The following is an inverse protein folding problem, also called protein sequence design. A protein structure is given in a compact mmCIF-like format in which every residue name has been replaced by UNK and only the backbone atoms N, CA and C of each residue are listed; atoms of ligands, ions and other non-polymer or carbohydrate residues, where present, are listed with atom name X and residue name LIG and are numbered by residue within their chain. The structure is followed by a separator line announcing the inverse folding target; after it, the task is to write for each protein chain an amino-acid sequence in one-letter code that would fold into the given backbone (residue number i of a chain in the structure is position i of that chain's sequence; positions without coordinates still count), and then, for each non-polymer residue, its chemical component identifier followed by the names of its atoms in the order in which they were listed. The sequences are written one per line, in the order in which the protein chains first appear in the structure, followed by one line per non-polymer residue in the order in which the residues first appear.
data_IF_141451416986
#
_entry.id   IF_141451416986
#
_cell.length_a   1.000
_cell.length_b   1.000
_cell.length_c   1.000
_cell.angle_alpha   90.00
_cell.angle_beta   90.00
_cell.angle_gamma   90.00
#
_symmetry.space_group_name_H-M   'P 1'
#
loop_
_entity.id
_entity.type
_entity.pdbx_description
1 polymer ?
#
# COMPACT_ATOMS: atom_id res chain seq x y z
N UNK A 1 0.29 -17.09 -4.99
CA UNK A 1 1.43 -16.61 -4.57
C UNK A 1 1.38 -16.55 -2.51
N UNK A 2 2.16 -17.29 -2.04
CA UNK A 2 2.21 -17.72 -1.00
C UNK A 2 2.16 -16.20 -0.08
N UNK A 3 1.40 -15.71 0.54
CA UNK A 3 0.88 -14.96 1.87
C UNK A 3 2.88 -14.72 3.14
N UNK A 4 3.32 -13.76 2.36
CA UNK A 4 4.49 -13.99 3.47
C UNK A 4 4.02 -13.82 5.00
N UNK A 5 4.13 -14.56 5.82
CA UNK A 5 4.31 -14.78 7.31
C UNK A 5 5.03 -13.68 7.86
N UNK A 6 4.35 -12.33 8.45
CA UNK A 6 4.91 -11.07 8.63
C UNK A 6 5.33 -11.52 10.16
N UNK A 7 6.52 -11.15 10.30
CA UNK A 7 6.98 -11.50 11.87
C UNK A 7 6.79 -10.40 12.83
N UNK A 8 6.65 -10.21 14.09
CA UNK A 8 6.95 -9.32 14.97
C UNK A 8 7.41 -8.07 14.81
N UNK A 9 8.76 -8.40 14.57
CA UNK A 9 9.89 -7.56 14.38
C UNK A 9 9.53 -6.38 12.79
N UNK A 10 8.95 -7.16 12.26
CA UNK A 10 8.46 -6.56 10.59
C UNK A 10 7.64 -5.50 10.76
N UNK A 11 6.67 -5.70 11.69
CA UNK A 11 5.33 -5.11 11.87
C UNK A 11 5.98 -3.69 11.95
N UNK A 12 6.83 -3.67 12.68
CA UNK A 12 7.63 -2.43 12.83
C UNK A 12 7.97 -1.36 11.88
N UNK A 13 8.32 -2.04 10.43
CA UNK A 13 9.23 -1.75 9.94
C UNK A 13 7.26 -0.99 8.74
N UNK A 14 6.60 -2.30 8.71
CA UNK A 14 5.37 -1.97 7.55
C UNK A 14 4.54 -0.59 8.28
N UNK A 15 4.46 -0.47 9.86
CA UNK A 15 4.09 0.29 10.23
C UNK A 15 4.25 1.79 10.05
N UNK A 16 5.48 2.00 10.28
CA UNK A 16 6.44 2.89 9.27
C UNK A 16 6.10 3.25 8.08
N UNK A 17 6.32 2.71 6.93
CA UNK A 17 5.82 2.66 5.76
C UNK A 17 4.53 3.20 5.29
N UNK A 18 3.39 2.62 6.73
CA UNK A 18 2.17 3.12 6.18
C UNK A 18 2.06 4.16 6.49
N UNK A 19 2.73 4.58 7.93
CA UNK A 19 2.77 6.35 8.31
C UNK A 19 3.05 7.13 7.03
N UNK A 20 4.41 6.89 6.42
CA UNK A 20 5.02 7.57 5.56
C UNK A 20 3.86 7.50 4.02
N UNK A 21 3.25 6.61 3.72
CA UNK A 21 2.24 6.41 2.64
C UNK A 21 1.09 7.55 3.06
N UNK A 22 0.45 7.79 3.95
CA UNK A 22 -0.30 8.34 4.72
C UNK A 22 0.17 9.90 4.44
N UNK A 23 1.26 10.08 4.32
CA UNK A 23 2.31 11.68 4.12
C UNK A 23 2.31 11.23 3.10
N UNK A 24 1.89 10.69 2.01
CA UNK A 24 2.12 10.99 0.25
C UNK A 24 4.06 10.71 -0.02
N UNK A 25 4.80 9.81 0.85
CA UNK A 25 5.53 9.95 0.24
C UNK A 25 5.72 8.35 -0.67
N UNK A 26 6.46 8.15 -1.59
CA UNK A 26 6.67 7.28 -2.45
C UNK A 26 6.89 5.88 -1.86
N UNK A 27 6.55 4.76 -2.57
CA UNK A 27 6.38 3.82 -1.68
C UNK A 27 8.51 3.22 -2.87
N UNK A 28 8.78 3.63 -4.12
CA UNK A 28 10.54 3.74 -3.82
C UNK A 28 11.01 4.27 -2.98
N UNK A 29 10.38 5.80 -2.56
CA UNK A 29 11.55 6.64 -1.67
C UNK A 29 11.54 5.98 -0.23
N UNK A 30 10.44 5.25 0.30
CA UNK A 30 9.98 4.59 1.71
C UNK A 30 11.18 3.25 1.59
N UNK A 31 11.56 2.46 0.08
CA UNK A 31 12.61 1.75 0.11
C UNK A 31 13.54 1.70 0.00
N UNK A 32 14.29 2.66 -0.43
CA UNK A 32 15.22 3.63 -0.92
C UNK A 32 15.81 4.06 0.80
N UNK A 33 15.02 4.83 1.47
CA UNK A 33 15.10 5.12 3.26
C UNK A 33 16.04 4.15 4.10
N UNK A 34 15.51 2.63 3.69
CA UNK A 34 15.14 1.65 4.39
C UNK A 34 16.45 0.65 4.20
N UNK A 35 16.94 0.68 2.57
CA UNK A 35 18.09 0.06 1.95
C UNK A 35 19.45 0.78 2.27
N UNK A 36 19.08 2.08 1.93
CA UNK A 36 20.70 2.92 1.42
C UNK A 36 21.35 2.92 2.70
N UNK A 37 23.15 2.75 2.88
CA UNK A 37 23.65 2.94 4.14
C UNK A 37 23.69 4.33 4.41
N UNK A 38 23.08 5.43 4.19
CA UNK A 38 23.37 6.53 4.89
C UNK A 38 21.74 6.83 5.45
N UNK A 39 21.53 7.44 6.29
CA UNK A 39 20.34 7.96 6.78
C UNK A 39 19.28 9.20 6.04
N UNK A 40 18.51 9.36 6.00
CA UNK A 40 17.69 10.54 4.87
C UNK A 40 17.89 11.67 5.75
N UNK A 41 18.74 12.83 5.61
CA UNK A 41 19.17 13.51 6.53
C UNK A 41 17.90 14.57 7.07
N UNK A 42 16.52 14.68 6.31
CA UNK A 42 15.66 15.12 6.73
C UNK A 42 14.43 13.98 7.37
N UNK A 43 14.98 13.06 8.34
CA UNK A 43 13.99 12.00 9.05
C UNK A 43 15.08 11.19 10.02
N UNK A 44 16.61 12.15 9.93
CA UNK A 44 17.26 11.30 10.99
C UNK A 44 17.19 11.50 12.64
N UNK A 45 16.04 12.82 12.51
CA UNK A 45 15.56 12.71 13.96
C UNK A 45 13.88 11.95 14.09
N UNK A 46 13.72 11.31 12.84
CA UNK A 46 12.29 10.49 12.99
C UNK A 46 13.21 9.23 13.62
N UNK A 47 12.72 8.97 15.04
CA UNK A 47 12.85 7.93 16.05
C UNK A 47 12.36 6.71 15.47
N UNK A 48 11.15 6.66 14.75
CA UNK A 48 10.80 5.39 14.24
C UNK A 48 11.44 5.09 13.10
N UNK A 49 11.93 5.74 12.21
CA UNK A 49 12.58 5.93 10.86
C UNK A 49 13.94 5.09 11.46
N UNK A 50 14.64 5.83 12.65
CA UNK A 50 16.05 5.10 12.89
C UNK A 50 16.13 3.52 13.16
N UNK A 51 15.03 3.54 14.66
CA UNK A 51 14.37 2.17 14.86
C UNK A 51 14.40 1.31 14.05
N UNK A 52 13.29 1.91 12.60
CA UNK A 52 12.79 0.69 11.61
C UNK A 52 14.52 0.50 10.62
N UNK A 53 15.24 1.23 10.46
CA UNK A 53 16.16 1.19 9.51
C UNK A 53 16.98 0.45 10.51
N UNK A 54 17.52 0.44 11.42
CA UNK A 54 18.44 -0.61 12.68
C UNK A 54 18.22 -1.90 12.40
N UNK A 55 16.72 -2.28 13.04
CA UNK A 55 15.88 -3.43 12.73
C UNK A 55 16.37 -3.74 11.06
N UNK A 56 16.14 -3.41 9.80
CA UNK A 56 15.83 -3.89 8.78
C UNK A 56 17.23 -4.27 8.74
N UNK A 57 18.38 -3.48 9.23
CA UNK A 57 19.83 -3.80 8.65
C UNK A 57 20.53 -4.64 9.80
N UNK A 58 19.63 -5.51 10.94
CA UNK A 58 20.36 -6.34 11.54
C UNK A 58 19.83 -7.99 11.59
N UNK A 59 19.18 -7.70 10.19
CA UNK A 59 18.83 -9.28 9.66
C UNK A 59 19.55 -9.67 8.51
N UNK A 60 19.65 -10.86 8.38
CA UNK A 60 19.57 -11.35 6.67
C UNK A 60 19.44 -10.80 6.07
N UNK A 61 19.75 -10.93 4.44
CA UNK A 61 19.18 -10.92 3.09
C UNK A 61 17.78 -11.42 2.79
N UNK A 62 17.40 -12.86 3.47
CA UNK A 62 15.82 -13.42 3.50
C UNK A 62 14.77 -12.73 3.58
N UNK A 63 14.78 -12.57 5.27
CA UNK A 63 14.14 -11.50 6.26
C UNK A 63 14.05 -10.21 5.56
N UNK A 64 14.83 -9.79 5.20
CA UNK A 64 14.75 -7.95 4.41
C UNK A 64 14.11 -8.16 3.07
N UNK A 65 14.36 -9.30 2.36
CA UNK A 65 13.20 -9.52 0.94
C UNK A 65 12.10 -9.60 1.73
N UNK A 66 11.95 -10.59 2.89
CA UNK A 66 10.22 -11.10 2.97
C UNK A 66 9.59 -9.45 3.64
N UNK A 67 10.04 -8.53 3.98
CA UNK A 67 9.84 -7.45 4.37
C UNK A 67 9.79 -6.69 3.62
N UNK A 68 10.93 -6.41 2.04
CA UNK A 68 10.27 -5.42 0.92
C UNK A 68 9.44 -6.27 0.61
N UNK A 69 8.78 -7.23 0.51
CA UNK A 69 7.71 -8.17 0.00
C UNK A 69 6.57 -7.68 0.64
N UNK A 70 6.77 -7.29 2.00
CA UNK A 70 5.74 -7.47 3.14
C UNK A 70 5.18 -5.84 2.78
N UNK A 71 6.24 -4.95 2.47
CA UNK A 71 6.03 -3.22 2.29
C UNK A 71 5.16 -3.14 1.17
N UNK A 72 5.55 -3.92 -0.10
CA UNK A 72 5.13 -3.99 -1.33
C UNK A 72 3.57 -4.50 -1.66
N UNK A 73 3.55 -5.87 -0.91
CA UNK A 73 2.27 -6.78 -0.68
C UNK A 73 1.47 -5.67 0.54
N UNK A 74 1.69 -5.61 1.23
CA UNK A 74 0.44 -4.40 2.26
C UNK A 74 -0.25 -3.26 1.51
N UNK A 75 0.68 -2.57 0.23
CA UNK A 75 0.19 -2.07 -0.21
C UNK A 75 -0.71 -2.69 -1.37
N UNK A 76 -0.17 -3.88 -1.87
CA UNK A 76 -0.74 -4.73 -2.79
C UNK A 76 -2.08 -5.13 -2.14
N UNK A 77 -2.18 -5.40 -1.16
CA UNK A 77 -3.27 -6.08 -0.47
C UNK A 77 -5.06 -4.96 -0.42
N UNK A 78 -4.88 -3.89 -0.65
CA UNK A 78 -5.50 -2.92 -1.07
C UNK A 78 -5.96 -2.31 -2.29
N UNK A 79 -4.86 -2.80 -3.10
CA UNK A 79 -4.83 -2.47 -4.62
C UNK A 79 -5.38 -3.69 -5.67
N UNK A 80 -5.28 -4.42 -5.19
CA UNK A 80 -5.36 -5.82 -6.19
C UNK A 80 -6.99 -6.81 -6.15
N UNK A 81 -7.54 -6.12 -4.34
CA UNK A 81 -8.52 -7.37 -4.12
C UNK A 81 -10.01 -6.68 -4.68
N UNK A 82 -9.69 -5.92 -5.47
CA UNK A 82 -10.87 -4.80 -6.24
C UNK A 82 -10.55 -5.30 -8.00
N UNK A 83 -11.73 -6.08 -7.81
CA UNK A 83 -12.06 -6.38 -9.53
C UNK A 83 -12.83 -5.93 -10.14
N UNK A 84 -12.91 -5.95 -11.35
CA UNK A 84 -13.73 -5.08 -12.31
C UNK A 84 -14.98 -5.76 -12.03
N UNK A 85 -16.52 -4.94 -12.05
CA UNK A 85 -17.37 -5.46 -11.87
C UNK A 85 -17.49 -5.66 -10.47
N UNK A 86 -16.54 -5.50 -9.75
CA UNK A 86 -17.19 -5.12 -7.91
C UNK A 86 -17.63 -3.91 -7.23
N UNK A 87 -18.72 -4.03 -6.56
CA UNK A 87 -19.00 -2.71 -5.90
C UNK A 87 -17.85 -2.59 -4.42
N UNK A 88 -17.65 -1.23 -4.25
CA UNK A 88 -16.83 -0.67 -4.01
C UNK A 88 -17.31 0.48 -3.42
N UNK A 89 -16.39 1.17 -2.10
CA UNK A 89 -16.99 2.55 -1.60
C UNK A 89 -15.46 2.67 -1.01
N UNK A 90 -15.21 4.38 -0.63
CA UNK A 90 -14.30 4.78 0.25
C UNK A 90 -14.83 6.04 1.04
N UNK A 91 -16.22 5.49 1.53
CA UNK A 91 -17.46 6.04 2.67
C UNK A 91 -17.75 7.29 1.85
N UNK A 92 -17.41 8.30 0.96
CA UNK A 92 -18.36 9.32 -0.01
C UNK A 92 -19.16 8.76 -1.08
N UNK A 93 -18.21 7.85 -1.69
CA UNK A 93 -18.84 7.39 -3.28
C UNK A 93 -19.45 5.76 -3.34
N UNK A 94 -20.01 5.50 -3.59
CA UNK A 94 -20.13 3.45 -3.99
C UNK A 94 -20.63 3.55 -5.49
N UNK A 95 -19.95 2.76 -6.05
CA UNK A 95 -20.35 2.45 -7.50
C UNK A 95 -19.24 0.85 -7.48
N UNK A 96 -19.51 0.77 -9.07
CA UNK A 96 -18.99 -0.59 -9.54
C UNK A 96 -17.77 -0.08 -10.14
N UNK A 97 -16.86 -0.76 -9.86
CA UNK A 97 -15.01 -0.27 -10.26
C UNK A 97 -14.79 -1.31 -11.37
N UNK A 98 -14.55 0.18 -12.24
CA UNK A 98 -14.14 -0.69 -13.59
C UNK A 98 -13.07 -0.10 -14.21
N UNK A 99 -12.79 -0.23 -15.51
CA UNK A 99 -11.69 0.19 -16.42
C UNK A 99 -10.50 0.93 -15.84
N UNK A 100 -9.57 -0.21 -14.83
CA UNK A 100 -8.20 0.35 -14.61
C UNK A 100 -7.24 0.55 -15.64
N UNK A 101 -6.72 1.40 -15.14
CA UNK A 101 -5.09 1.81 -15.31
C UNK A 101 -3.69 1.51 -14.67
N UNK A 102 -3.66 0.35 -14.66
CA UNK A 102 -2.58 -0.50 -13.44
C UNK A 102 -1.34 0.34 -13.19
N UNK A 103 -0.81 1.07 -14.43
CA UNK A 103 0.37 1.59 -14.26
C UNK A 103 -0.16 2.59 -13.77
N UNK A 104 -0.70 3.94 -13.51
CA UNK A 104 -1.38 5.39 -12.78
C UNK A 104 -2.50 4.64 -11.62
N UNK A 105 -2.33 3.62 -11.29
CA UNK A 105 -3.42 2.91 -10.19
C UNK A 105 -4.65 3.83 -9.53
N UNK A 106 -5.12 3.86 -11.14
CA UNK A 106 -6.76 4.22 -11.25
C UNK A 106 -7.55 3.67 -11.72
N UNK A 107 -8.47 3.65 -11.38
CA UNK A 107 -9.92 3.01 -12.52
C UNK A 107 -10.99 4.25 -12.30
N UNK A 108 -12.19 4.15 -13.41
CA UNK A 108 -13.61 4.39 -12.98
C UNK A 108 -14.23 3.66 -12.17
N UNK A 109 -15.32 4.53 -11.48
CA UNK A 109 -16.11 4.21 -11.09
C UNK A 109 -17.55 4.15 -11.73
N UNK A 110 -18.69 3.50 -11.67
CA UNK A 110 -19.85 3.38 -12.62
C UNK A 110 -21.07 3.30 -11.57
N UNK A 111 -22.49 3.90 -12.24
CA UNK A 111 -23.54 3.39 -11.13
C UNK A 111 -24.04 2.39 -11.21
N UNK A 112 -23.85 1.64 -12.62
CA UNK A 112 -24.44 0.35 -12.18
C UNK A 112 -23.64 -0.57 -12.96
N UNK A 113 -23.65 -1.76 -13.57
CA UNK A 113 -23.28 -3.10 -13.99
C UNK A 113 -22.57 -2.60 -15.05
N UNK A 114 -23.81 -2.16 -16.25
CA UNK A 114 -23.86 -1.97 -17.43
C UNK A 114 -23.25 -0.39 -17.61
N UNK A 115 -22.27 -0.07 -17.35
CA UNK A 115 -21.72 1.27 -17.17
C UNK A 115 -22.23 2.33 -17.64
N UNK A 116 -23.38 2.78 -17.56
CA UNK A 116 -24.65 3.72 -17.85
C UNK A 116 -24.05 5.04 -17.67
N UNK A 117 -23.77 4.88 -16.26
CA UNK A 117 -23.18 6.64 -15.73
C UNK A 117 -22.00 6.33 -15.09
N UNK A 118 -20.63 7.25 -15.70
CA UNK A 118 -19.13 7.26 -14.79
C UNK A 118 -19.72 8.39 -14.16
N UNK A 119 -19.15 7.98 -12.51
CA UNK A 119 -18.87 8.50 -11.16
C UNK A 119 -18.27 9.45 -11.35
N UNK A 120 -16.82 8.99 -11.86
CA UNK A 120 -15.40 9.75 -11.79
C UNK A 120 -14.36 8.28 -11.89
N UNK A 121 -13.35 9.19 -12.34
CA UNK A 121 -11.92 8.63 -12.11
C UNK A 121 -11.01 8.28 -10.35
N UNK A 122 -10.70 7.56 -9.64
CA UNK A 122 -10.52 7.70 -8.52
C UNK A 122 -9.07 6.73 -8.21
N UNK A 123 -8.55 6.63 -7.44
CA UNK A 123 -7.52 5.54 -6.89
C UNK A 123 -7.50 4.54 -6.29
N UNK A 124 -7.15 3.32 -6.99
CA UNK A 124 -7.36 2.11 -6.22
C UNK A 124 -7.52 2.03 -4.61
N UNK A 125 -6.30 2.89 -4.33
CA UNK A 125 -6.03 2.99 -2.85
C UNK A 125 -6.94 3.36 -1.99
N UNK A 126 -7.83 4.32 -1.98
CA UNK A 126 -8.74 4.91 -1.75
C UNK A 126 -9.96 4.08 -1.48
N UNK A 127 -10.32 3.30 -1.98
CA UNK A 127 -11.31 2.14 -2.18
C UNK A 127 -11.44 0.87 -1.39
N UNK A 128 -12.42 0.24 -1.07
CA UNK A 128 -12.33 -0.81 -0.06
C UNK A 128 -13.71 -1.20 -1.01
N UNK A 129 -13.51 -2.98 -1.10
CA UNK A 129 -15.12 -3.89 -1.66
C UNK A 129 -15.87 -3.71 -0.32
N UNK A 130 -17.14 -3.61 -1.22
CA UNK A 130 -18.62 -3.52 -0.18
C UNK A 130 -18.31 -4.79 0.72
N UNK A 131 -18.37 -5.09 1.99
CA UNK A 131 -18.94 -5.99 2.95
C UNK A 131 -17.30 -6.96 3.10
N UNK A 132 -16.32 -6.40 3.04
CA UNK A 132 -15.47 -6.76 3.90
C UNK A 132 -15.06 -6.51 5.26
N UNK A 133 -15.54 -7.37 5.76
CA UNK A 133 -15.34 -6.70 7.64
C UNK A 133 -14.11 -6.16 7.92
N UNK A 134 -14.18 -5.30 8.98
CA UNK A 134 -13.25 -4.75 9.39
C UNK A 134 -12.27 -5.54 10.11
#
# INVERSE_FOLDING_TARGET
MLVPEILEEQEVIIELARKWRKKRISMASIIEALVSDKPWKEKRSDDDYMKARDIYKQYNSHWRDNVLKAIMMDCYRKENDIKEGQIVTNGFVVGFADSFDLNQRIFFLYSSKDRKFTLGKFKIDEFVKVGSRR
#
